data_IF_725982756403
#
_entry.id   IF_725982756403
#
_cell.length_a   1.000
_cell.length_b   1.000
_cell.length_c   1.000
_cell.angle_alpha   90.00
_cell.angle_beta   90.00
_cell.angle_gamma   90.00
#
_symmetry.space_group_name_H-M   'P 1'
#
loop_
_entity.id
_entity.type
_entity.pdbx_description
1 polymer ?
#
# COMPACT_ATOMS: atom_id res chain seq x y z
N UNK A 1 -41.23 -42.14 -7.94
CA UNK A 1 -41.87 -40.72 -7.56
C UNK A 1 -40.78 -40.10 -6.44
N UNK A 2 -41.12 -40.49 -5.12
CA UNK A 2 -41.01 -39.89 -4.10
C UNK A 2 -39.37 -40.39 -3.69
N UNK A 3 -38.74 -41.16 -4.17
CA UNK A 3 -37.59 -41.52 -3.91
C UNK A 3 -36.47 -41.07 -5.30
N UNK A 4 -36.99 -40.65 -6.41
CA UNK A 4 -36.83 -40.62 -7.24
C UNK A 4 -36.52 -38.73 -7.13
N UNK A 5 -37.19 -37.64 -6.55
CA UNK A 5 -37.28 -36.29 -6.18
C UNK A 5 -36.53 -36.48 -5.22
N UNK A 6 -36.39 -36.95 -4.11
CA UNK A 6 -35.54 -37.11 -3.61
C UNK A 6 -34.24 -36.97 -3.45
N UNK A 7 -33.71 -37.58 -4.87
CA UNK A 7 -32.05 -37.35 -5.71
C UNK A 7 -31.95 -36.71 -6.02
N UNK A 8 -32.90 -35.90 -7.22
CA UNK A 8 -33.05 -34.75 -7.50
C UNK A 8 -32.69 -33.67 -6.73
N UNK A 9 -33.03 -33.60 -5.86
CA UNK A 9 -33.20 -32.28 -4.63
C UNK A 9 -31.46 -32.78 -4.18
N UNK A 10 -31.37 -33.47 -3.82
CA UNK A 10 -29.61 -33.81 -3.46
C UNK A 10 -29.05 -33.05 -4.51
N UNK A 11 -29.03 -34.20 -5.83
CA UNK A 11 -27.68 -33.38 -6.83
C UNK A 11 -27.96 -31.81 -7.17
N UNK A 12 -29.17 -31.15 -7.03
CA UNK A 12 -28.90 -29.77 -7.04
C UNK A 12 -28.24 -29.16 -6.02
N UNK A 13 -28.62 -29.99 -4.82
CA UNK A 13 -27.71 -29.11 -3.35
C UNK A 13 -26.38 -29.31 -3.55
N UNK A 14 -26.08 -30.28 -3.88
CA UNK A 14 -24.62 -30.86 -4.01
C UNK A 14 -23.71 -29.75 -5.17
N UNK A 15 -24.54 -30.22 -6.25
CA UNK A 15 -24.35 -28.80 -7.92
C UNK A 15 -24.22 -27.41 -6.94
N UNK A 16 -25.15 -26.66 -6.66
CA UNK A 16 -24.93 -25.47 -6.21
C UNK A 16 -23.87 -25.50 -4.82
N UNK A 17 -23.61 -26.37 -4.20
CA UNK A 17 -22.46 -26.83 -3.10
C UNK A 17 -21.56 -26.28 -3.68
N UNK A 18 -21.26 -26.80 -4.70
CA UNK A 18 -19.63 -27.22 -5.61
C UNK A 18 -19.66 -25.36 -6.26
N UNK A 19 -20.39 -24.94 -6.79
CA UNK A 19 -20.57 -23.62 -7.46
C UNK A 19 -20.17 -22.41 -6.10
N UNK A 20 -20.95 -22.42 -5.01
CA UNK A 20 -20.60 -21.36 -4.11
C UNK A 20 -19.36 -21.67 -3.36
N UNK A 21 -19.13 -22.66 -3.73
CA UNK A 21 -17.46 -23.22 -2.78
C UNK A 21 -16.42 -22.61 -4.23
N UNK A 22 -16.39 -22.95 -5.72
CA UNK A 22 -15.93 -22.57 -6.14
C UNK A 22 -15.70 -20.74 -6.02
N UNK A 23 -16.61 -20.06 -6.47
CA UNK A 23 -17.03 -18.49 -5.95
C UNK A 23 -16.53 -18.54 -4.75
N UNK A 24 -16.44 -18.90 -4.09
CA UNK A 24 -15.49 -18.49 -2.70
C UNK A 24 -14.23 -18.59 -2.85
N UNK A 25 -13.32 -19.56 -3.60
CA UNK A 25 -12.32 -19.75 -3.65
C UNK A 25 -11.47 -19.29 -4.99
N UNK A 26 -12.31 -18.48 -6.12
CA UNK A 26 -12.10 -17.59 -6.40
C UNK A 26 -11.71 -15.55 -6.41
N UNK A 27 -12.73 -16.01 -5.46
CA UNK A 27 -12.62 -14.60 -4.85
C UNK A 27 -11.96 -14.65 -4.23
N UNK A 28 -11.53 -15.65 -2.77
CA UNK A 28 -10.62 -15.84 -2.24
C UNK A 28 -8.83 -15.78 -2.49
N UNK A 29 -8.87 -16.09 -4.09
CA UNK A 29 -7.74 -16.08 -4.46
C UNK A 29 -7.13 -14.80 -5.02
N UNK A 30 -8.22 -13.66 -5.62
CA UNK A 30 -8.27 -12.56 -6.38
C UNK A 30 -7.89 -11.16 -5.13
N UNK A 31 -8.45 -11.42 -3.99
CA UNK A 31 -8.27 -10.70 -2.73
C UNK A 31 -6.89 -11.07 -2.42
N UNK A 32 -6.10 -12.22 -2.50
CA UNK A 32 -4.91 -12.34 -1.97
C UNK A 32 -4.55 -12.09 -3.32
N UNK A 33 -4.23 -11.64 -4.31
CA UNK A 33 -3.45 -11.48 -5.38
C UNK A 33 -3.01 -9.83 -5.52
N UNK A 34 -4.51 -9.05 -4.84
CA UNK A 34 -4.67 -7.42 -4.98
C UNK A 34 -3.72 -7.49 -3.53
N UNK A 35 -3.49 -7.84 -2.31
CA UNK A 35 -3.23 -7.58 -1.27
C UNK A 35 -1.99 -8.03 -1.55
N UNK A 36 -1.09 -8.71 -2.12
CA UNK A 36 0.25 -9.29 -2.28
C UNK A 36 0.57 -7.72 -3.25
N UNK A 37 0.05 -7.43 -4.47
CA UNK A 37 0.57 -6.53 -5.33
C UNK A 37 0.46 -5.12 -4.65
N UNK A 38 -0.69 -4.82 -3.78
CA UNK A 38 -0.68 -3.61 -3.01
C UNK A 38 0.64 -3.73 -1.77
N UNK A 39 1.03 -4.83 -1.35
CA UNK A 39 2.18 -5.56 -0.36
C UNK A 39 3.46 -4.89 -1.34
N UNK A 40 3.95 -5.00 -2.33
CA UNK A 40 4.77 -4.54 -3.44
C UNK A 40 4.80 -3.14 -3.89
N UNK A 41 4.07 -2.99 -3.86
CA UNK A 41 3.86 -1.01 -4.24
C UNK A 41 3.99 -0.17 -3.12
N UNK A 42 3.58 -0.82 -1.80
CA UNK A 42 4.34 0.15 -0.60
C UNK A 42 5.21 0.25 -0.40
N UNK A 43 5.95 -1.66 -0.27
CA UNK A 43 7.76 -1.46 -0.23
C UNK A 43 8.36 -0.86 -1.15
N UNK A 44 8.11 -0.89 -2.44
CA UNK A 44 8.56 -0.08 -3.69
C UNK A 44 8.76 1.19 -3.22
N UNK A 45 7.70 2.01 -2.80
CA UNK A 45 7.63 3.68 -2.22
C UNK A 45 8.50 4.04 -0.94
N UNK A 46 8.65 3.11 -0.44
CA UNK A 46 9.08 3.07 0.97
C UNK A 46 10.66 2.74 0.54
N UNK A 47 11.39 2.04 -0.44
CA UNK A 47 12.72 1.68 -0.39
C UNK A 47 13.05 2.81 -1.01
N UNK A 48 12.27 3.42 -2.45
CA UNK A 48 12.61 4.68 -3.33
C UNK A 48 12.58 6.12 -2.57
N UNK A 49 11.93 6.47 -1.37
CA UNK A 49 11.47 7.46 -0.63
C UNK A 49 12.94 7.17 0.36
N UNK A 50 13.71 5.77 1.05
CA UNK A 50 14.49 5.90 1.53
C UNK A 50 16.05 5.81 0.95
N UNK A 51 16.12 5.57 -0.48
CA UNK A 51 16.93 6.17 -1.33
C UNK A 51 17.19 7.53 -1.15
N UNK A 52 16.24 8.33 -1.75
CA UNK A 52 16.16 9.60 -2.08
C UNK A 52 16.96 10.34 -0.44
N UNK A 53 16.15 9.97 0.85
CA UNK A 53 16.65 10.90 1.58
C UNK A 53 17.89 10.43 2.18
N UNK A 54 18.42 9.05 1.55
CA UNK A 54 20.05 8.71 1.75
C UNK A 54 20.78 9.77 0.49
N UNK A 55 20.39 9.49 -0.05
CA UNK A 55 20.99 10.81 -1.31
C UNK A 55 20.95 12.09 -0.80
N UNK A 56 19.85 12.61 -0.42
CA UNK A 56 20.08 14.19 -0.14
C UNK A 56 21.06 14.36 1.61
N UNK A 57 21.13 13.55 2.47
CA UNK A 57 21.81 13.72 3.10
C UNK A 57 23.60 13.47 2.85
N UNK A 58 23.69 12.87 1.76
CA UNK A 58 25.09 12.25 0.96
C UNK A 58 25.16 13.38 0.38
N UNK A 59 24.78 14.11 -0.54
CA UNK A 59 24.93 15.51 -0.99
C UNK A 59 25.02 16.44 0.13
N UNK A 60 24.52 17.24 1.06
CA UNK A 60 24.29 17.72 2.41
C UNK A 60 25.80 17.57 2.79
N UNK A 61 26.28 16.33 2.86
CA UNK A 61 27.44 16.18 3.94
C UNK A 61 28.47 16.56 3.24
N UNK A 62 28.60 16.04 1.71
CA UNK A 62 29.38 16.40 0.69
C UNK A 62 29.83 18.10 0.76
N UNK A 63 28.88 18.87 0.52
CA UNK A 63 28.42 20.73 1.21
C UNK A 63 29.39 20.41 2.08
N UNK A 64 28.86 19.89 3.26
CA UNK A 64 29.63 20.54 4.54
C UNK A 64 30.86 20.69 4.28
N UNK A 65 31.54 19.72 3.86
CA UNK A 65 32.95 19.44 3.65
C UNK A 65 33.33 20.12 2.89
N UNK A 66 32.90 20.49 1.26
CA UNK A 66 33.35 22.14 1.20
C UNK A 66 33.67 23.13 1.50
N UNK A 67 32.50 23.68 2.26
CA UNK A 67 32.82 24.53 2.85
C UNK A 67 33.79 24.62 4.39
N UNK A 68 33.78 23.48 4.99
CA UNK A 68 34.56 23.53 5.85
C UNK A 68 36.35 23.75 5.02
N UNK A 69 36.68 22.55 3.80
CA UNK A 69 37.68 22.96 3.64
C UNK A 69 38.26 24.55 3.24
N UNK A 70 37.17 25.12 2.26
CA UNK A 70 37.65 26.26 1.87
C UNK A 70 37.45 27.55 3.19
N UNK A 71 36.61 27.40 4.32
CA UNK A 71 36.86 27.81 5.22
C UNK A 71 38.51 27.59 6.02
N UNK A 72 39.08 26.34 6.00
CA UNK A 72 40.09 26.26 6.46
C UNK A 72 41.32 26.77 5.70
N UNK A 73 40.85 26.80 3.76
CA UNK A 73 41.70 27.38 3.55
C UNK A 73 42.13 29.11 3.56
N UNK A 74 40.82 29.96 4.00
CA UNK A 74 40.26 31.37 4.19
C UNK A 74 41.38 31.64 5.74
N UNK A 75 40.70 30.73 6.25
CA UNK A 75 41.35 30.79 8.12
C UNK A 75 43.19 30.87 7.92
N UNK A 76 43.78 30.03 7.03
CA UNK A 76 44.82 30.01 6.90
C UNK A 76 45.75 31.04 6.00
N UNK A 77 45.42 31.91 5.40
CA UNK A 77 45.30 32.82 4.51
C UNK A 77 44.98 34.48 5.86
N UNK A 78 44.00 34.21 6.17
CA UNK A 78 43.60 35.36 7.27
C UNK A 78 44.19 35.05 8.69
N UNK A 79 44.98 34.18 9.51
CA UNK A 79 46.10 34.00 9.84
C UNK A 79 47.21 35.09 9.95
N UNK A 80 47.79 35.06 8.43
CA UNK A 80 48.76 36.18 8.18
C UNK A 80 48.29 37.50 8.53
N UNK A 81 47.16 38.01 8.64
CA UNK A 81 46.65 39.13 8.71
C UNK A 81 45.55 39.36 9.75
N UNK A 82 45.53 39.28 11.00
CA UNK A 82 44.96 39.58 12.23
C UNK A 82 43.83 38.68 12.93
N UNK A 83 43.33 38.38 13.83
CA UNK A 83 42.85 37.69 14.22
C UNK A 83 40.93 37.90 14.44
N UNK A 84 40.56 39.11 13.91
CA UNK A 84 39.04 39.42 13.79
C UNK A 84 38.69 38.96 12.76
N UNK A 85 39.17 38.92 11.10
CA UNK A 85 39.07 38.12 10.47
C UNK A 85 38.41 36.83 10.10
N UNK A 86 39.55 36.18 11.11
CA UNK A 86 39.32 34.71 11.15
C UNK A 86 37.57 34.28 12.35
N UNK A 87 37.04 35.27 12.99
CA UNK A 87 35.95 34.59 13.82
C UNK A 87 34.53 35.27 13.20
N UNK A 88 35.16 36.23 12.05
CA UNK A 88 33.76 36.38 11.12
C UNK A 88 33.67 35.42 10.14
N UNK A 89 34.92 34.69 9.76
CA UNK A 89 34.59 33.57 8.77
C UNK A 89 34.13 32.54 9.49
N UNK A 90 34.41 32.00 10.54
CA UNK A 90 33.88 30.96 11.71
C UNK A 90 32.55 31.04 11.42
N UNK A 91 31.80 31.89 11.87
CA UNK A 91 30.28 32.41 12.21
C UNK A 91 29.56 32.65 11.09
N UNK A 92 30.64 33.18 9.74
CA UNK A 92 29.67 32.91 8.41
C UNK A 92 29.51 30.93 8.04
N UNK A 93 30.56 30.88 7.76
CA UNK A 93 30.81 29.24 7.98
C UNK A 93 29.62 28.12 8.64
N UNK A 94 29.50 28.88 10.37
CA UNK A 94 28.39 27.61 10.90
C UNK A 94 27.19 28.31 10.97
N UNK A 95 27.34 29.29 10.31
CA UNK A 95 25.45 29.45 9.34
C UNK A 95 25.04 29.09 8.08
N UNK A 96 26.43 29.06 7.27
CA UNK A 96 25.89 28.03 6.06
C UNK A 96 25.65 26.52 6.15
N UNK A 97 26.47 25.63 7.20
CA UNK A 97 26.40 24.75 7.45
C UNK A 97 25.03 24.48 8.32
N UNK A 98 24.08 25.23 9.07
CA UNK A 98 23.42 25.40 9.73
C UNK A 98 22.59 25.11 8.74
N UNK A 99 22.13 26.11 7.67
CA UNK A 99 21.11 26.34 6.80
C UNK A 99 21.39 25.35 5.91
N UNK A 100 22.15 24.34 5.38
CA UNK A 100 22.47 23.10 4.48
C UNK A 100 21.75 22.04 5.44
N UNK A 101 21.97 22.13 6.52
CA UNK A 101 21.21 20.49 7.50
C UNK A 101 19.83 21.32 7.85
N UNK A 102 19.32 22.48 7.99
CA UNK A 102 17.67 22.70 7.95
C UNK A 102 17.04 22.60 6.62
N UNK A 103 17.65 22.83 5.14
CA UNK A 103 17.04 22.49 4.03
C UNK A 103 16.88 21.43 4.10
N UNK A 104 17.86 20.28 3.96
CA UNK A 104 17.84 19.12 3.93
C UNK A 104 16.96 18.27 5.05
N UNK A 105 16.76 18.54 6.07
CA UNK A 105 16.43 18.48 7.04
C UNK A 105 14.38 18.42 6.58
N UNK A 106 13.73 19.82 6.12
CA UNK A 106 12.68 19.89 5.40
C UNK A 106 12.15 19.36 4.04
N UNK A 107 13.21 19.10 3.33
CA UNK A 107 13.11 17.86 2.50
C UNK A 107 12.91 16.41 2.60
N UNK A 108 13.64 16.09 3.56
CA UNK A 108 13.17 14.52 4.33
C UNK A 108 12.10 14.53 5.07
N UNK A 109 11.35 15.48 5.18
CA UNK A 109 10.72 15.24 6.00
C UNK A 109 9.29 15.33 5.54
N UNK A 110 9.80 16.34 3.99
CA UNK A 110 8.45 16.47 2.98
C UNK A 110 8.19 15.05 2.11
N UNK A 111 8.89 14.52 1.90
CA UNK A 111 9.54 13.36 1.59
C UNK A 111 8.62 11.92 2.16
N UNK A 112 8.86 12.11 3.19
CA UNK A 112 8.48 11.25 4.26
C UNK A 112 6.98 11.35 3.86
N UNK A 113 6.64 12.84 4.93
CA UNK A 113 4.38 13.30 4.49
C UNK A 113 4.25 12.77 3.08
N UNK A 114 4.69 13.17 2.34
CA UNK A 114 4.06 12.68 0.71
C UNK A 114 4.04 10.91 0.68
N UNK A 115 5.02 10.29 1.01
CA UNK A 115 5.04 8.94 0.48
C UNK A 115 4.27 8.35 1.75
N UNK A 116 3.80 9.09 2.58
CA UNK A 116 3.46 8.27 4.21
C UNK A 116 1.53 8.78 3.55
N UNK A 117 1.11 9.60 2.72
CA UNK A 117 -0.15 9.81 2.14
C UNK A 117 -0.56 9.05 1.02
N UNK A 118 0.49 8.71 -0.16
CA UNK A 118 0.62 7.94 -0.90
C UNK A 118 0.17 7.14 -0.44
N UNK A 119 1.01 5.90 0.50
CA UNK A 119 0.67 4.78 0.94
C UNK A 119 -0.48 4.85 1.40
N UNK A 120 -1.06 5.48 2.64
CA UNK A 120 -2.58 5.33 3.06
C UNK A 120 -3.36 5.47 2.03
N UNK A 121 -3.62 6.58 0.97
CA UNK A 121 -3.91 6.28 -0.20
C UNK A 121 -4.31 4.73 -1.38
N UNK A 122 -3.14 4.50 -1.08
CA UNK A 122 -2.91 3.08 -1.83
C UNK A 122 -3.68 2.28 -0.94
N UNK A 123 -3.53 2.33 0.13
CA UNK A 123 -4.17 1.66 1.41
C UNK A 123 -5.77 1.48 1.12
N UNK A 124 -6.45 2.94 1.11
CA UNK A 124 -7.70 2.82 1.13
C UNK A 124 -8.58 2.56 0.00
N UNK A 125 -8.00 2.58 -1.32
CA UNK A 125 -8.56 1.93 -2.78
C UNK A 125 -8.05 0.82 -2.53
N UNK A 126 -7.33 -0.05 -2.20
CA UNK A 126 -7.29 -1.60 -1.90
C UNK A 126 -8.40 -2.05 -1.29
N UNK A 127 -8.56 -1.18 -0.10
CA UNK A 127 -9.61 -1.93 0.96
C UNK A 127 -10.80 -1.35 0.77
N UNK A 128 -11.48 -0.25 -0.38
CA UNK A 128 -12.35 0.23 -0.66
C UNK A 128 -12.85 -1.29 -2.07
N UNK A 129 -11.81 -1.74 -2.88
CA UNK A 129 -12.05 -2.73 -3.75
C UNK A 129 -12.10 -3.95 -3.41
N UNK A 130 -11.80 -4.12 -2.13
CA UNK A 130 -11.64 -6.06 -1.71
C UNK A 130 -13.36 -5.58 -0.75
N UNK A 131 -13.75 -4.77 -0.11
CA UNK A 131 -14.51 -4.54 0.33
C UNK A 131 -15.43 -4.99 -0.54
N UNK A 132 -15.97 -4.55 -2.20
CA UNK A 132 -16.79 -4.30 -3.10
C UNK A 132 -16.77 -5.74 -3.60
N UNK A 133 -15.85 -6.19 -3.88
CA UNK A 133 -15.59 -7.95 -4.45
C UNK A 133 -16.12 -8.93 -3.41
N UNK A 134 -15.93 -8.84 -2.01
CA UNK A 134 -16.38 -9.54 -0.82
C UNK A 134 -18.49 -9.14 -1.40
N UNK A 135 -18.83 -8.05 -1.29
CA UNK A 135 -20.22 -7.49 -1.97
C UNK A 135 -20.70 -8.18 -2.97
N UNK A 136 -20.01 -8.22 -4.11
CA UNK A 136 -20.52 -8.49 -5.33
C UNK A 136 -20.16 -10.60 -4.78
N UNK A 137 -19.20 -11.12 -4.01
CA UNK A 137 -19.12 -12.41 -4.02
C UNK A 137 -20.25 -12.85 -2.93
N UNK A 138 -20.95 -12.09 -1.97
CA UNK A 138 -21.75 -12.38 -1.42
C UNK A 138 -23.11 -12.55 -2.07
N UNK A 139 -23.82 -11.32 -3.17
CA UNK A 139 -24.80 -11.38 -3.88
C UNK A 139 -24.95 -12.50 -4.19
N UNK A 140 -23.92 -12.98 -5.61
CA UNK A 140 -23.37 -14.39 -6.11
C UNK A 140 -24.39 -15.49 -5.48
N UNK A 141 -23.17 -15.97 -4.07
CA UNK A 141 -23.69 -16.64 -3.65
C UNK A 141 -25.03 -16.88 -2.97
N UNK A 142 -25.71 -15.62 -2.75
CA UNK A 142 -26.87 -15.21 -2.09
C UNK A 142 -28.22 -16.02 -3.75
N UNK A 143 -27.64 -15.32 -4.77
CA UNK A 143 -28.54 -15.87 -5.92
C UNK A 143 -28.96 -17.24 -6.15
N UNK A 144 -27.12 -18.22 -5.85
CA UNK A 144 -27.55 -19.17 -6.27
C UNK A 144 -28.52 -19.95 -5.47
N UNK A 145 -28.05 -19.53 -3.77
CA UNK A 145 -29.11 -20.19 -3.10
C UNK A 145 -30.20 -20.13 -3.54
N UNK A 146 -31.03 -18.63 -3.48
CA UNK A 146 -32.14 -18.55 -4.03
C UNK A 146 -32.58 -19.17 -5.26
N UNK A 147 -31.68 -19.49 -6.06
CA UNK A 147 -32.45 -19.85 -7.39
C UNK A 147 -32.44 -21.73 -6.80
N UNK A 148 -31.45 -22.07 -6.47
CA UNK A 148 -31.72 -23.53 -5.68
C UNK A 148 -32.68 -23.42 -5.00
N UNK A 149 -33.08 -22.95 -4.05
CA UNK A 149 -34.35 -22.83 -3.16
C UNK A 149 -35.90 -23.24 -3.93
N UNK A 150 -35.75 -22.15 -5.21
CA UNK A 150 -37.01 -22.19 -5.66
C UNK A 150 -37.10 -23.22 -6.84
N UNK A 151 -36.03 -23.87 -7.54
CA UNK A 151 -35.87 -25.17 -8.26
C UNK A 151 -36.50 -26.49 -6.96
N UNK A 152 -36.28 -26.38 -5.90
CA UNK A 152 -36.60 -27.50 -5.07
C UNK A 152 -37.73 -27.49 -4.86
N UNK A 153 -38.48 -25.62 -4.73
CA UNK A 153 -39.34 -25.87 -3.80
C UNK A 153 -40.44 -26.55 -5.22
N UNK A 154 -40.05 -26.35 -6.88
CA UNK A 154 -40.62 -26.84 -7.85
C UNK A 154 -41.04 -27.97 -7.86
N UNK A 155 -39.75 -28.48 -7.43
CA UNK A 155 -39.80 -30.02 -7.49
C UNK A 155 -40.49 -30.86 -6.46
N UNK A 156 -41.17 -30.28 -5.54
CA UNK A 156 -41.71 -30.79 -4.34
C UNK A 156 -43.04 -30.66 -4.39
N UNK A 157 -43.49 -29.42 -5.06
CA UNK A 157 -44.78 -29.13 -5.63
C UNK A 157 -45.11 -30.23 -6.83
N UNK A 158 -44.13 -29.96 -7.94
CA UNK A 158 -44.92 -31.26 -8.81
C UNK A 158 -45.56 -32.67 -8.38
N UNK A 159 -44.34 -33.15 -7.40
CA UNK A 159 -44.95 -34.66 -7.02
C UNK A 159 -45.93 -34.57 -5.95
N UNK A 160 -46.09 -33.29 -5.65
CA UNK A 160 -47.24 -33.46 -4.56
C UNK A 160 -48.15 -33.45 -5.04
N UNK A 161 -48.46 -32.75 -6.16
CA UNK A 161 -50.15 -32.48 -7.28
C UNK A 161 -49.90 -34.52 -8.01
N UNK A 162 -49.04 -35.31 -8.03
CA UNK A 162 -48.73 -36.43 -8.84
C UNK A 162 -49.58 -37.45 -8.03
N UNK A 163 -50.21 -37.31 -6.54
CA UNK A 163 -50.77 -38.14 -5.40
C UNK A 163 -52.37 -37.62 -5.37
#
# INVERSE_FOLDING_TARGET
DQEDTGQEILSVQDDTGQEIQSVQEDSGQEIQSVQEDTGQEIQSDQDDTGQEIKSGQGDTWQEIQSVQDDTGQEIQSDQDDTGQGVQSVQEDTGQEIQSDQEDTGQEIQSDQDDTGQEIQSVQDDTGQGIQSDQEDTGQEIQSDQDDTGQEIQSDQDDTGQDI
#
